data_IF_632740220282
#
_entry.id   IF_632740220282
#
_cell.length_a   1.000
_cell.length_b   1.000
_cell.length_c   1.000
_cell.angle_alpha   90.00
_cell.angle_beta   90.00
_cell.angle_gamma   90.00
#
_symmetry.space_group_name_H-M   'P 1'
#
loop_
_entity.id
_entity.type
_entity.pdbx_description
1 polymer ?
#
# COMPACT_ATOMS: atom_id res chain seq x y z
N UNK A 1 16.05 12.01 -20.46
CA UNK A 1 14.72 12.91 -20.71
C UNK A 1 14.64 12.94 -19.07
N UNK A 2 14.39 14.01 -18.33
CA UNK A 2 14.06 13.83 -16.84
C UNK A 2 12.82 13.60 -16.56
N UNK A 3 12.70 13.03 -15.48
CA UNK A 3 11.47 12.42 -15.05
C UNK A 3 10.42 13.75 -14.66
N UNK A 4 9.24 13.60 -15.14
CA UNK A 4 8.36 14.56 -14.42
C UNK A 4 7.57 14.18 -13.07
N UNK A 5 7.89 15.01 -12.43
CA UNK A 5 7.09 15.04 -11.25
C UNK A 5 5.90 15.87 -10.57
N UNK A 6 4.56 15.45 -10.33
CA UNK A 6 3.59 15.96 -10.04
C UNK A 6 3.44 16.61 -8.53
N UNK A 7 3.28 17.82 -8.12
CA UNK A 7 3.44 18.27 -6.71
C UNK A 7 2.43 19.13 -6.05
N UNK A 8 1.55 18.88 -5.24
CA UNK A 8 0.39 19.93 -4.84
C UNK A 8 1.22 20.55 -3.30
N UNK A 9 0.44 21.67 -2.92
CA UNK A 9 0.88 21.85 -1.61
C UNK A 9 -0.54 21.55 -0.88
N UNK A 10 -1.67 20.96 -1.26
CA UNK A 10 -3.25 21.11 -1.12
C UNK A 10 -3.07 19.39 -0.75
N UNK A 11 -3.54 18.81 0.33
CA UNK A 11 -3.71 17.60 0.55
C UNK A 11 -5.29 17.38 0.67
N UNK A 12 -5.89 16.56 -0.30
CA UNK A 12 -7.39 16.46 0.05
C UNK A 12 -7.60 15.79 -0.76
N UNK A 13 -8.56 14.31 -0.99
CA UNK A 13 -8.93 13.58 -1.58
C UNK A 13 -8.85 13.71 -3.06
N UNK A 14 -9.24 14.92 -3.46
CA UNK A 14 -9.60 15.57 -5.05
C UNK A 14 -8.35 15.70 -5.45
N UNK A 15 -7.07 16.83 -4.57
CA UNK A 15 -5.80 16.83 -5.21
C UNK A 15 -5.35 15.42 -4.87
N UNK A 16 -5.51 14.09 -4.66
CA UNK A 16 -4.66 13.26 -4.68
C UNK A 16 -5.26 12.12 -6.20
N UNK A 17 -6.53 12.12 -6.68
CA UNK A 17 -6.79 12.15 -7.50
C UNK A 17 -6.71 12.92 -8.82
N UNK A 18 -6.67 14.14 -9.21
CA UNK A 18 -5.96 15.19 -10.05
C UNK A 18 -4.64 14.34 -10.27
N UNK A 19 -3.60 14.21 -9.26
CA UNK A 19 -2.14 14.08 -9.14
C UNK A 19 -2.25 12.59 -10.16
N UNK A 20 -2.84 11.64 -9.62
CA UNK A 20 -2.86 10.50 -10.17
C UNK A 20 -3.21 10.48 -11.83
N UNK A 21 -4.88 11.35 -12.12
CA UNK A 21 -5.08 11.15 -13.33
C UNK A 21 -3.78 12.15 -14.44
N UNK A 22 -2.97 13.46 -13.65
CA UNK A 22 -1.94 13.83 -14.04
C UNK A 22 -0.51 13.03 -14.42
N UNK A 23 -0.34 11.76 -14.40
CA UNK A 23 -0.08 10.73 -14.70
C UNK A 23 -0.06 10.05 -15.97
N UNK A 24 -1.38 10.21 -16.51
CA UNK A 24 -1.50 10.09 -17.81
C UNK A 24 -0.83 8.13 -17.84
N UNK A 25 -1.11 7.45 -16.93
CA UNK A 25 -0.90 6.12 -16.69
C UNK A 25 -2.31 5.28 -16.80
N UNK A 26 -2.73 4.38 -17.50
CA UNK A 26 -3.40 3.49 -16.97
C UNK A 26 -2.59 2.10 -16.44
N UNK A 27 -3.48 1.67 -15.63
CA UNK A 27 -2.89 0.01 -14.88
C UNK A 27 -3.92 -0.93 -15.54
N UNK A 28 -3.16 -1.73 -16.21
CA UNK A 28 -3.72 -3.33 -17.11
C UNK A 28 -4.61 -3.84 -15.67
N UNK A 29 -5.68 -5.30 -16.05
CA UNK A 29 -5.93 -5.77 -15.30
C UNK A 29 -6.37 -5.54 -13.66
N UNK A 30 -6.15 -6.61 -13.33
CA UNK A 30 -6.66 -6.20 -11.72
C UNK A 30 -5.69 -5.46 -11.17
N UNK A 31 -5.78 -4.49 -10.07
CA UNK A 31 -5.31 -3.51 -9.62
C UNK A 31 -5.13 -3.79 -8.46
N UNK A 32 -4.17 -4.14 -7.99
CA UNK A 32 -4.03 -3.78 -6.10
C UNK A 32 -3.59 -1.98 -5.98
N UNK A 33 -4.13 -1.46 -4.79
CA UNK A 33 -3.78 -0.62 -3.64
C UNK A 33 -3.25 -0.40 -2.76
N UNK A 34 -2.02 -0.33 -2.90
CA UNK A 34 -1.26 -0.09 -1.43
C UNK A 34 -1.36 0.60 -0.74
N UNK A 35 -1.64 0.92 0.11
CA UNK A 35 -1.78 1.59 0.97
C UNK A 35 -0.96 1.92 2.84
N UNK A 36 -0.65 2.52 3.66
CA UNK A 36 -0.28 2.38 5.00
C UNK A 36 -1.81 2.37 5.76
N UNK A 37 -1.94 1.62 6.55
CA UNK A 37 -3.54 1.19 7.51
C UNK A 37 -3.35 1.60 8.64
N UNK A 38 -1.98 2.37 9.33
CA UNK A 38 -1.91 2.64 10.60
C UNK A 38 -1.22 1.89 11.60
N UNK A 39 -0.37 2.17 12.37
CA UNK A 39 -0.13 1.84 13.56
C UNK A 39 -1.15 1.83 14.69
N UNK A 40 -1.09 0.36 15.59
CA UNK A 40 -1.82 0.49 16.82
C UNK A 40 -1.39 1.93 17.66
N UNK A 41 -2.47 2.66 18.24
CA UNK A 41 -2.39 3.93 19.14
C UNK A 41 -1.77 5.25 18.29
N UNK A 42 -1.39 5.21 17.07
CA UNK A 42 -1.27 6.34 15.94
C UNK A 42 -2.61 6.87 15.38
N UNK A 43 -2.63 7.94 15.35
CA UNK A 43 -4.04 8.99 14.93
C UNK A 43 -3.52 9.58 13.88
N UNK A 44 -2.23 9.79 13.44
CA UNK A 44 -1.77 10.05 12.10
C UNK A 44 -1.82 9.56 10.88
N UNK A 45 -2.04 8.60 11.04
CA UNK A 45 -2.85 7.87 9.54
C UNK A 45 -3.66 8.45 8.78
N UNK A 46 -3.59 8.58 7.13
CA UNK A 46 -4.58 9.12 6.65
C UNK A 46 -6.02 8.19 6.70
N UNK A 47 -6.85 8.53 7.01
CA UNK A 47 -8.35 7.48 6.98
C UNK A 47 -8.58 7.23 5.81
N UNK A 48 -9.66 6.22 5.66
CA UNK A 48 -10.11 5.27 4.36
C UNK A 48 -10.45 5.68 3.52
N UNK A 49 -11.60 6.87 4.11
CA UNK A 49 -12.53 8.24 2.90
C UNK A 49 -11.59 8.96 2.72
N UNK A 50 -10.26 9.15 2.76
CA UNK A 50 -9.36 10.05 2.20
C UNK A 50 -9.03 9.11 0.60
N UNK A 51 -8.97 8.13 0.96
CA UNK A 51 -8.32 7.08 -0.68
C UNK A 51 -9.19 6.74 -1.43
N UNK A 52 -10.78 6.72 -1.23
CA UNK A 52 -11.65 6.11 -1.57
C UNK A 52 -11.85 7.06 -3.08
N UNK A 53 -11.49 7.74 -3.19
CA UNK A 53 -11.79 8.86 -5.05
C UNK A 53 -10.95 8.46 -6.07
N UNK A 54 -9.89 8.13 -5.70
CA UNK A 54 -8.60 7.54 -6.12
C UNK A 54 -9.00 5.78 -6.41
N UNK A 55 -9.49 5.30 -5.47
CA UNK A 55 -9.26 3.41 -5.30
C UNK A 55 -10.40 3.34 -6.10
N UNK A 56 -11.60 4.00 -6.13
CA UNK A 56 -12.67 4.33 -6.96
C UNK A 56 -12.68 4.40 -8.48
N UNK A 57 -11.23 5.37 -8.36
CA UNK A 57 -11.33 5.88 -9.99
C UNK A 57 -10.54 4.71 -10.97
N UNK A 58 -9.46 3.66 -10.02
CA UNK A 58 -8.80 2.77 -10.64
C UNK A 58 -9.60 1.26 -10.50
N UNK A 59 -10.97 1.06 -10.00
CA UNK A 59 -11.39 -0.32 -9.62
C UNK A 59 -10.60 -1.00 -9.12
N UNK A 60 -9.65 -0.74 -7.73
CA UNK A 60 -8.83 -0.90 -7.48
C UNK A 60 -9.26 -1.93 -5.93
N UNK A 61 -8.62 -3.15 -5.74
CA UNK A 61 -8.38 -3.60 -4.32
C UNK A 61 -7.53 -2.99 -3.61
N UNK A 62 -7.99 -2.57 -2.57
CA UNK A 62 -6.93 -2.01 -1.34
C UNK A 62 -6.20 -3.33 -0.94
N UNK A 63 -5.03 -3.17 -0.55
CA UNK A 63 -3.60 -4.31 0.00
C UNK A 63 -3.11 -3.22 0.91
N UNK A 64 -2.82 -5.14 1.87
CA UNK A 64 -1.88 -4.57 2.62
C UNK A 64 -0.94 -5.39 3.41
N UNK A 65 0.37 -5.38 3.72
CA UNK A 65 1.23 -6.79 4.19
C UNK A 65 1.30 -6.33 5.84
N UNK A 66 1.74 -7.76 6.22
CA UNK A 66 1.80 -7.80 8.11
C UNK A 66 3.14 -7.10 7.75
N UNK A 67 3.65 -6.96 9.39
CA UNK A 67 5.03 -6.26 9.85
C UNK A 67 5.68 -7.34 10.30
N UNK A 68 7.65 -6.98 9.75
CA UNK A 68 7.81 -8.28 10.13
C UNK A 68 8.54 -7.85 11.58
N UNK A 69 8.22 -6.88 12.12
CA UNK A 69 8.54 -6.43 13.69
C UNK A 69 7.08 -6.67 14.70
N UNK A 70 7.41 -7.16 15.91
CA UNK A 70 6.32 -7.07 16.83
C UNK A 70 5.28 -6.27 16.80
N UNK A 71 4.16 -6.24 16.94
CA UNK A 71 2.69 -4.45 16.85
C UNK A 71 1.69 -5.80 16.39
N UNK A 72 0.86 -4.96 16.55
CA UNK A 72 -0.56 -5.13 16.23
C UNK A 72 -0.66 -5.89 14.48
N UNK A 73 0.06 -5.63 13.77
CA UNK A 73 0.34 -5.91 12.07
C UNK A 73 1.12 -6.93 11.64
N UNK A 74 2.12 -7.77 12.94
CA UNK A 74 2.60 -8.27 12.60
C UNK A 74 1.84 -10.01 12.34
N UNK A 75 0.34 -10.48 12.71
CA UNK A 75 0.05 -11.64 12.50
C UNK A 75 -1.29 -11.24 12.03
N UNK A 76 -1.82 -12.00 10.80
CA UNK A 76 -3.37 -11.50 9.81
C UNK A 76 -4.46 -11.06 11.24
N UNK A 77 -4.64 -11.74 11.65
CA UNK A 77 -5.62 -11.62 13.06
C UNK A 77 -5.82 -10.37 13.39
N UNK A 78 -4.49 -10.79 14.00
CA UNK A 78 -4.66 -9.05 14.58
C UNK A 78 -4.46 -7.99 13.78
N UNK A 79 -3.97 -7.82 12.48
CA UNK A 79 -3.78 -6.64 11.35
C UNK A 79 -5.60 -6.75 11.10
N UNK A 80 -6.28 -7.91 10.56
CA UNK A 80 -8.12 -7.54 10.54
C UNK A 80 -8.31 -7.20 11.57
N UNK A 81 -7.99 -7.02 12.86
CA UNK A 81 -8.64 -6.27 13.64
C UNK A 81 -8.43 -4.80 13.82
N UNK A 82 -7.37 -4.50 13.50
CA UNK A 82 -6.53 -3.30 13.36
C UNK A 82 -7.09 -2.48 12.39
N UNK A 83 -7.72 -3.04 11.39
CA UNK A 83 -8.16 -2.90 10.47
C UNK A 83 -9.68 -2.32 10.32
N UNK A 84 -10.20 -3.18 11.23
CA UNK A 84 -11.54 -2.93 11.83
C UNK A 84 -11.60 -1.48 12.75
N UNK A 85 -10.82 -1.66 13.59
CA UNK A 85 -10.78 -0.64 14.63
C UNK A 85 -10.18 1.15 13.88
N UNK A 86 -9.53 0.75 12.48
CA UNK A 86 -8.72 1.96 11.87
C UNK A 86 -10.21 2.25 10.90
N UNK A 87 -11.40 1.68 10.73
CA UNK A 87 -12.53 2.07 10.24
C UNK A 87 -12.13 1.48 8.31
N UNK A 88 -10.91 0.89 7.94
CA UNK A 88 -10.83 0.10 6.61
C UNK A 88 -11.72 -0.59 6.19
N UNK A 89 -12.20 -1.78 7.38
CA UNK A 89 -13.32 -2.59 6.73
C UNK A 89 -14.43 -2.09 6.64
N UNK A 90 -14.49 -0.65 6.97
CA UNK A 90 -15.90 -0.29 6.80
C UNK A 90 -16.03 0.03 5.41
N UNK A 91 -14.92 0.55 4.52
CA UNK A 91 -14.67 1.34 3.79
C UNK A 91 -14.44 0.69 2.77
N UNK A 92 -13.48 -0.47 2.86
CA UNK A 92 -12.89 -0.99 1.86
C UNK A 92 -12.84 -3.17 2.12
N UNK A 93 -13.31 -3.43 1.18
CA UNK A 93 -12.57 -5.14 1.64
C UNK A 93 -11.30 -4.78 1.36
N UNK A 94 -10.37 -5.34 2.30
CA UNK A 94 -8.76 -5.34 2.42
C UNK A 94 -8.38 -6.56 2.46
N UNK A 95 -7.43 -6.45 1.42
CA UNK A 95 -6.96 -7.97 1.15
C UNK A 95 -5.39 -8.02 1.97
N UNK A 96 -4.72 -9.29 2.62
CA UNK A 96 -3.37 -8.71 2.83
C UNK A 96 -2.50 -9.95 2.46
N UNK A 97 -1.77 -9.21 1.50
CA UNK A 97 -1.35 -9.99 0.37
C UNK A 97 -0.07 -11.52 1.01
N UNK A 98 0.04 -11.25 2.76
CA UNK A 98 0.79 -12.35 3.12
C UNK A 98 0.22 -13.13 4.48
N UNK A 99 -0.98 -12.93 3.98
CA UNK A 99 -2.18 -13.59 5.07
C UNK A 99 -1.62 -14.83 5.56
N UNK A 100 -1.19 -15.87 4.59
CA UNK A 100 -0.53 -16.86 4.89
C UNK A 100 1.10 -17.03 5.23
N UNK A 101 1.85 -16.16 4.79
CA UNK A 101 3.01 -15.71 5.62
C UNK A 101 3.46 -15.48 4.23
N UNK A 102 4.85 -15.22 4.33
CA UNK A 102 5.78 -14.39 3.28
C UNK A 102 6.16 -16.30 2.27
N UNK A 103 5.53 -16.66 1.35
CA UNK A 103 5.40 -18.02 0.86
C UNK A 103 5.90 -17.91 -0.76
N UNK A 104 6.43 -16.97 -1.69
CA UNK A 104 5.98 -16.37 -2.79
C UNK A 104 8.03 -15.84 -3.24
N UNK A 105 8.64 -16.70 -3.71
CA UNK A 105 10.32 -15.71 -3.84
C UNK A 105 10.52 -15.89 -5.66
N UNK A 106 10.18 -14.48 -4.79
CA UNK A 106 10.71 -13.76 -6.65
C UNK A 106 12.03 -13.46 -6.89
N UNK A 107 12.36 -13.70 -8.37
CA UNK A 107 14.00 -13.67 -8.20
C UNK A 107 14.50 -11.93 -9.17
N UNK A 108 15.47 -11.39 -8.49
CA UNK A 108 16.12 -10.73 -8.32
C UNK A 108 16.72 -10.40 -9.79
N UNK A 109 16.62 -10.07 -11.03
CA UNK A 109 17.71 -10.47 -12.05
C UNK A 109 18.55 -9.58 -11.85
N UNK A 110 20.14 -9.98 -12.02
CA UNK A 110 21.15 -9.07 -11.63
C UNK A 110 21.49 -8.93 -10.66
N UNK A 111 20.21 -8.70 -9.15
CA UNK A 111 20.88 -8.59 -7.98
C UNK A 111 22.44 -8.95 -7.53
N UNK A 112 22.96 -7.67 -6.88
CA UNK A 112 24.65 -7.64 -6.59
C UNK A 112 24.29 -8.45 -5.02
N UNK A 113 23.37 -7.98 -4.56
CA UNK A 113 23.47 -8.89 -3.02
C UNK A 113 22.55 -10.14 -2.92
N UNK A 114 21.14 -9.14 -3.36
CA UNK A 114 20.12 -10.26 -2.57
C UNK A 114 19.92 -10.98 -4.40
N UNK A 115 19.15 -12.20 -4.10
CA UNK A 115 19.06 -13.03 -5.36
C UNK A 115 18.02 -13.45 -5.62
N UNK A 116 17.09 -13.63 -4.96
CA UNK A 116 15.21 -13.19 -4.53
C UNK A 116 15.14 -12.45 -3.65
N UNK A 117 13.34 -11.81 -3.49
CA UNK A 117 12.75 -11.69 -2.20
C UNK A 117 11.61 -12.32 -2.03
N UNK A 118 11.23 -12.23 -0.73
CA UNK A 118 10.49 -13.21 -0.20
C UNK A 118 9.21 -12.19 -0.17
N UNK A 119 8.45 -12.36 -0.84
CA UNK A 119 6.84 -11.96 -0.93
C UNK A 119 5.24 -12.84 -0.29
N UNK A 120 4.34 -12.25 -0.07
CA UNK A 120 3.23 -12.81 -0.02
C UNK A 120 2.72 -13.26 -1.35
N UNK A 121 2.20 -14.57 -1.87
CA UNK A 121 1.58 -15.06 -2.63
C UNK A 121 0.16 -14.42 -3.48
N UNK A 122 -0.08 -14.10 -2.62
CA UNK A 122 -1.81 -13.00 -3.10
C UNK A 122 -1.13 -12.00 -4.10
N UNK A 123 0.29 -11.65 -3.51
CA UNK A 123 0.29 -10.52 -4.98
C UNK A 123 0.09 -11.10 -6.40
N UNK A 124 0.36 -12.11 -6.45
CA UNK A 124 -0.31 -12.64 -8.05
C UNK A 124 -1.48 -12.61 -8.39
N UNK A 125 -2.83 -12.32 -7.41
CA UNK A 125 -3.79 -12.13 -8.06
C UNK A 125 -4.29 -10.75 -8.53
N UNK A 126 -3.08 -10.37 -8.34
CA UNK A 126 -3.39 -8.65 -9.46
C UNK A 126 -2.01 -8.63 -10.39
N UNK A 127 -2.93 -7.72 -11.69
CA UNK A 127 -1.75 -7.48 -12.68
C UNK A 127 -0.99 -6.13 -12.90
N UNK A 128 -1.60 -5.53 -11.58
CA UNK A 128 -0.73 -3.79 -11.69
C UNK A 128 -1.12 -3.51 -9.98
N UNK A 129 -0.17 -2.61 -9.55
CA UNK A 129 -0.11 -2.00 -7.96
C UNK A 129 -0.27 -0.26 -8.57
N UNK A 130 -0.99 0.21 -7.63
CA UNK A 130 -0.91 1.63 -7.40
C UNK A 130 -0.58 1.62 -5.71
N UNK A 131 0.79 2.40 -5.40
CA UNK A 131 1.08 3.17 -3.96
C UNK A 131 1.10 3.89 -3.99
N UNK A 132 -0.13 3.91 -2.62
CA UNK A 132 -0.21 5.02 -1.61
C UNK A 132 -0.05 5.32 -0.78
N UNK A 133 1.66 5.97 -1.14
CA UNK A 133 2.10 5.82 0.48
C UNK A 133 1.83 7.04 1.11
N UNK A 134 1.70 7.12 2.39
CA UNK A 134 1.90 8.05 3.58
C UNK A 134 3.20 8.22 3.89
N UNK A 135 4.10 8.91 2.79
CA UNK A 135 5.68 8.79 3.87
C UNK A 135 6.02 9.66 4.65
N UNK A 136 6.96 9.50 5.40
CA UNK A 136 7.49 9.50 6.95
C UNK A 136 9.00 9.21 7.53
N UNK A 137 9.29 10.07 8.54
CA UNK A 137 11.11 9.81 8.43
C UNK A 137 11.10 8.15 9.07
N UNK A 138 12.08 7.30 9.03
CA UNK A 138 12.34 6.25 9.63
C UNK A 138 13.39 6.52 10.48
N UNK A 139 13.50 5.80 11.39
CA UNK A 139 14.46 5.75 12.40
C UNK A 139 15.79 4.56 12.04
N UNK A 140 15.32 3.44 10.78
CA UNK A 140 16.58 2.99 10.28
C UNK A 140 16.83 3.10 8.94
N UNK A 141 15.64 3.46 8.23
CA UNK A 141 15.92 3.71 7.12
C UNK A 141 16.18 4.73 6.19
N UNK A 142 15.77 6.10 7.79
CA UNK A 142 15.36 7.51 7.21
C UNK A 142 14.08 7.67 6.02
N UNK A 143 13.78 6.74 5.70
CA UNK A 143 12.46 7.23 4.96
C UNK A 143 11.74 6.10 4.63
N UNK A 144 10.55 6.02 5.08
CA UNK A 144 9.54 4.88 5.03
C UNK A 144 8.42 5.38 4.19
N UNK A 145 7.11 4.15 3.63
CA UNK A 145 5.96 5.09 2.75
C UNK A 145 5.23 3.47 3.20
N UNK A 146 4.69 2.87 1.97
CA UNK A 146 3.93 1.99 1.93
C UNK A 146 4.37 0.83 2.01
#
# INVERSE_FOLDING_TARGET
MKPIVYFSREITPEKVLELYRALGKELPGKIAVKVHSGEEGNQNFLHPEFWKSVVDAVNGTVVECNTAYEGARNYTEQHRRLLRKHGWSEVFDVDILDAEGPDLELPIPNGSVLKKDIVGKDIENYDSMLVLSHFKGHPMGGYGGA
#
